data_IF_887360941161
#
_entry.id   IF_887360941161
#
_cell.length_a   1.000
_cell.length_b   1.000
_cell.length_c   1.000
_cell.angle_alpha   90.00
_cell.angle_beta   90.00
_cell.angle_gamma   90.00
#
_symmetry.space_group_name_H-M   'P 1'
#
loop_
_entity.id
_entity.type
_entity.pdbx_description
1 polymer ?
#
# COMPACT_ATOMS: atom_id res chain seq x y z
N UNK A 1 -0.37 86.70 -2.45
CA UNK A 1 0.81 87.39 -2.49
C UNK A 1 2.22 87.06 -2.46
N UNK A 2 2.54 86.80 -3.56
CA UNK A 2 4.00 86.82 -4.28
C UNK A 2 5.05 86.31 -2.90
N UNK A 3 6.08 84.81 -3.59
CA UNK A 3 7.48 84.64 -3.52
C UNK A 3 7.89 85.27 -4.06
N UNK A 4 9.56 85.35 -3.98
CA UNK A 4 10.53 84.33 -4.78
C UNK A 4 11.17 83.92 -4.01
N UNK A 5 12.04 83.08 -5.02
CA UNK A 5 13.53 82.37 -5.02
C UNK A 5 14.30 83.03 -6.14
N UNK A 6 15.74 82.52 -6.37
CA UNK A 6 16.04 81.62 -6.03
C UNK A 6 18.08 81.80 -5.55
N UNK A 7 18.92 80.94 -5.03
CA UNK A 7 19.97 80.88 -6.54
C UNK A 7 21.00 79.54 -5.49
N UNK A 8 21.30 78.63 -6.37
CA UNK A 8 22.64 77.68 -6.63
C UNK A 8 23.86 77.80 -7.14
N UNK A 9 24.82 77.68 -6.10
CA UNK A 9 26.12 76.71 -7.26
C UNK A 9 26.94 75.79 -6.83
N UNK A 10 28.20 74.97 -6.98
CA UNK A 10 28.24 74.23 -8.53
C UNK A 10 29.04 73.25 -8.29
N UNK A 11 29.20 72.52 -9.27
CA UNK A 11 29.19 71.26 -9.32
C UNK A 11 31.59 71.22 -8.87
N UNK A 12 32.00 70.06 -8.92
CA UNK A 12 33.56 69.68 -8.88
C UNK A 12 33.93 68.24 -9.55
N UNK A 13 34.27 67.86 -10.05
CA UNK A 13 34.79 66.75 -11.01
C UNK A 13 35.79 66.52 -10.41
N UNK A 14 36.25 65.37 -10.03
CA UNK A 14 36.58 63.57 -10.49
C UNK A 14 37.87 63.42 -10.45
N UNK A 15 38.89 62.32 -9.95
CA UNK A 15 39.85 61.92 -9.52
C UNK A 15 39.77 61.12 -10.51
N UNK A 16 41.00 61.06 -11.27
CA UNK A 16 41.22 60.09 -12.57
C UNK A 16 41.17 58.24 -11.66
N UNK A 17 40.34 57.20 -12.75
CA UNK A 17 39.89 55.82 -12.59
C UNK A 17 41.51 54.83 -13.28
N UNK A 18 42.41 55.03 -12.30
CA UNK A 18 43.35 53.49 -12.28
C UNK A 18 42.59 52.63 -13.19
N UNK A 19 43.46 51.26 -13.33
CA UNK A 19 43.10 49.95 -13.57
C UNK A 19 42.56 49.14 -12.40
N UNK A 20 43.65 49.16 -11.25
CA UNK A 20 43.52 49.14 -9.81
C UNK A 20 42.61 48.88 -9.25
N UNK A 21 41.68 50.26 -9.03
CA UNK A 21 40.76 51.00 -8.49
C UNK A 21 39.22 49.97 -9.26
N UNK A 22 39.17 50.11 -10.72
CA UNK A 22 38.51 48.89 -11.42
C UNK A 22 38.42 47.96 -10.99
N UNK A 23 39.54 46.88 -10.61
CA UNK A 23 39.69 45.23 -10.49
C UNK A 23 39.09 45.49 -9.01
N UNK A 24 39.14 46.23 -8.22
CA UNK A 24 38.86 46.46 -6.45
C UNK A 24 37.39 47.04 -6.73
N UNK A 25 36.94 47.78 -7.47
CA UNK A 25 35.28 47.94 -7.71
C UNK A 25 34.70 47.05 -7.81
N UNK A 26 35.46 45.83 -9.01
CA UNK A 26 34.95 44.90 -9.51
C UNK A 26 34.51 43.66 -8.50
N UNK A 27 35.21 43.41 -7.62
CA UNK A 27 35.39 42.66 -6.78
C UNK A 27 34.13 43.13 -5.26
N UNK A 28 34.63 44.39 -4.98
CA UNK A 28 33.19 44.90 -4.50
C UNK A 28 32.14 44.54 -4.71
N UNK A 29 32.04 45.17 -5.87
CA UNK A 29 30.57 44.24 -6.46
C UNK A 29 30.17 43.05 -6.21
N UNK A 30 31.09 42.27 -6.81
CA UNK A 30 31.05 40.81 -6.73
C UNK A 30 30.55 40.99 -5.55
N UNK A 31 30.90 40.85 -4.33
CA UNK A 31 30.69 40.48 -3.40
C UNK A 31 29.35 41.06 -2.04
N UNK A 32 29.27 42.15 -2.92
CA UNK A 32 27.70 42.68 -2.80
C UNK A 32 26.77 42.45 -3.15
N UNK A 33 26.49 42.14 -4.24
CA UNK A 33 25.58 41.06 -5.44
C UNK A 33 26.02 39.80 -4.49
N UNK A 34 26.95 38.63 -3.74
CA UNK A 34 26.74 37.63 -3.35
C UNK A 34 25.86 38.14 -1.62
N UNK A 35 26.03 38.73 -1.02
CA UNK A 35 25.76 39.35 0.14
C UNK A 35 23.90 39.74 -0.25
N UNK A 36 23.72 40.07 -1.28
CA UNK A 36 22.24 40.81 -1.20
C UNK A 36 21.79 39.10 -1.85
N UNK A 37 22.43 38.38 -2.86
CA UNK A 37 21.79 37.19 -2.73
C UNK A 37 21.62 36.33 -2.11
N UNK A 38 22.53 36.27 -0.99
CA UNK A 38 22.51 35.58 0.46
C UNK A 38 21.13 36.66 1.16
N UNK A 39 21.22 37.67 1.24
CA UNK A 39 19.93 38.43 2.36
C UNK A 39 18.52 38.12 1.51
N UNK A 40 18.34 38.03 0.07
CA UNK A 40 17.37 37.32 -0.29
C UNK A 40 16.92 36.22 -0.50
N UNK A 41 17.68 35.17 -0.80
CA UNK A 41 17.24 33.48 -0.36
C UNK A 41 16.77 33.32 0.98
N UNK A 42 17.85 34.16 2.33
CA UNK A 42 17.38 33.64 3.57
C UNK A 42 15.98 34.69 3.43
N UNK A 43 15.65 35.56 3.49
CA UNK A 43 14.12 36.29 3.14
C UNK A 43 13.25 35.16 2.76
N UNK A 44 13.79 34.54 1.33
CA UNK A 44 12.58 33.26 0.66
C UNK A 44 12.33 32.51 1.81
N UNK A 45 13.10 32.08 2.65
CA UNK A 45 13.34 30.70 3.37
C UNK A 45 12.34 31.39 4.32
N UNK A 46 12.62 32.21 5.03
CA UNK A 46 11.75 32.78 6.35
C UNK A 46 9.96 33.20 5.83
N UNK A 47 9.63 33.85 4.78
CA UNK A 47 8.80 33.55 3.95
C UNK A 47 7.85 32.54 3.28
N UNK A 48 8.93 31.16 3.36
CA UNK A 48 8.44 30.09 3.11
C UNK A 48 7.68 28.92 4.15
N UNK A 49 8.93 29.54 5.14
CA UNK A 49 8.31 28.88 7.01
C UNK A 49 6.64 29.67 7.49
N UNK A 50 6.49 30.88 6.91
CA UNK A 50 4.99 31.52 7.12
C UNK A 50 4.11 30.99 6.52
N UNK A 51 4.08 30.76 4.91
CA UNK A 51 3.26 30.22 4.06
C UNK A 51 2.64 28.64 4.89
N UNK A 52 3.21 28.22 5.42
CA UNK A 52 2.46 26.29 5.52
C UNK A 52 1.91 26.56 7.22
N UNK A 53 1.93 27.77 7.82
CA UNK A 53 1.04 28.02 9.00
C UNK A 53 0.03 28.98 8.36
N UNK A 54 0.05 29.78 7.55
CA UNK A 54 -1.17 30.50 7.17
C UNK A 54 -2.13 29.63 5.95
N UNK A 55 -1.01 28.81 5.63
CA UNK A 55 -2.45 27.91 4.24
C UNK A 55 -2.99 26.54 5.61
N UNK A 56 -2.60 26.53 6.76
CA UNK A 56 -2.79 25.55 7.41
C UNK A 56 -3.92 26.38 8.63
N UNK A 57 -3.62 27.65 8.54
CA UNK A 57 -4.72 28.53 9.36
C UNK A 57 -5.94 28.91 8.06
N UNK A 58 -5.83 28.94 7.40
CA UNK A 58 -6.55 29.19 6.22
C UNK A 58 -7.47 28.23 5.86
N UNK A 59 -7.31 27.11 5.95
CA UNK A 59 -8.01 25.53 6.30
C UNK A 59 -8.80 25.72 7.26
N UNK A 60 -8.33 25.78 8.76
CA UNK A 60 -9.36 25.60 9.42
C UNK A 60 -10.25 27.08 9.55
N UNK A 61 -10.31 28.26 9.10
CA UNK A 61 -10.36 29.40 8.99
C UNK A 61 -11.87 28.97 7.98
N UNK A 62 -11.71 28.50 6.90
CA UNK A 62 -12.68 27.92 6.16
C UNK A 62 -13.38 26.72 6.68
N UNK A 63 -12.96 26.30 6.91
CA UNK A 63 -13.85 24.80 8.14
C UNK A 63 -14.87 25.51 9.03
N UNK A 64 -14.01 26.39 9.76
CA UNK A 64 -14.87 26.92 10.77
C UNK A 64 -15.95 28.06 10.44
N UNK A 65 -16.06 28.37 8.84
CA UNK A 65 -16.47 29.48 8.11
C UNK A 65 -17.89 28.42 7.77
N UNK A 66 -17.42 27.60 7.03
CA UNK A 66 -18.72 26.64 6.43
C UNK A 66 -19.55 25.83 7.77
N UNK A 67 -18.40 25.17 8.69
CA UNK A 67 -19.20 24.86 10.08
C UNK A 67 -20.42 26.10 10.63
N UNK A 68 -19.87 27.51 10.67
CA UNK A 68 -20.94 28.76 11.49
C UNK A 68 -21.82 28.95 9.90
N UNK A 69 -21.66 28.68 8.87
CA UNK A 69 -22.79 29.05 7.78
C UNK A 69 -23.67 27.65 7.66
N UNK A 70 -23.21 26.70 7.88
CA UNK A 70 -24.06 25.60 7.92
C UNK A 70 -24.92 25.70 9.70
N UNK A 71 -24.46 26.07 10.45
CA UNK A 71 -25.38 26.14 11.91
C UNK A 71 -26.25 27.41 11.73
N UNK A 72 -25.83 28.34 10.61
CA UNK A 72 -26.85 29.25 11.28
C UNK A 72 -27.85 28.67 9.75
N UNK A 73 -27.37 28.26 8.45
CA UNK A 73 -28.89 27.79 7.63
C UNK A 73 -29.95 26.81 8.65
N UNK A 74 -29.41 25.76 9.55
CA UNK A 74 -30.13 25.04 9.68
C UNK A 74 -30.91 25.56 11.25
N UNK A 75 -30.89 26.60 11.95
CA UNK A 75 -31.11 27.61 12.95
C UNK A 75 -32.35 27.76 12.71
N UNK A 76 -31.87 28.62 11.10
CA UNK A 76 -32.86 29.58 10.22
C UNK A 76 -34.30 28.62 9.66
N UNK A 77 -33.50 27.47 9.26
CA UNK A 77 -34.52 26.43 8.94
C UNK A 77 -35.33 25.72 9.89
N UNK A 78 -34.89 25.81 11.31
CA UNK A 78 -35.91 25.14 12.08
C UNK A 78 -36.35 25.75 12.88
N UNK A 79 -36.18 27.41 12.87
CA UNK A 79 -36.79 28.21 12.90
C UNK A 79 -38.11 29.03 12.07
N UNK A 80 -38.23 28.97 10.65
CA UNK A 80 -38.91 28.30 9.61
C UNK A 80 -39.87 27.53 9.87
N UNK A 81 -39.19 26.26 10.15
CA UNK A 81 -40.52 25.12 10.36
C UNK A 81 -41.32 25.68 11.53
N UNK A 82 -41.10 26.08 12.58
CA UNK A 82 -41.45 26.17 13.69
C UNK A 82 -43.16 27.45 13.44
N UNK A 83 -41.97 28.29 12.79
CA UNK A 83 -43.11 29.91 12.16
C UNK A 83 -44.08 28.88 11.55
N UNK A 84 -43.76 28.08 10.57
CA UNK A 84 -45.07 27.32 9.33
C UNK A 84 -45.76 26.59 10.49
N UNK A 85 -45.37 25.55 11.46
CA UNK A 85 -46.10 24.78 12.18
C UNK A 85 -47.45 25.76 13.21
N UNK A 86 -46.37 26.65 14.04
CA UNK A 86 -47.25 27.63 14.55
C UNK A 86 -48.45 28.23 13.86
N UNK A 87 -48.53 29.03 13.01
CA UNK A 87 -49.65 28.95 11.88
C UNK A 87 -50.48 28.29 11.83
N UNK A 88 -50.07 27.32 10.87
CA UNK A 88 -51.24 26.02 10.47
C UNK A 88 -51.39 25.45 11.79
N UNK A 89 -50.98 25.84 13.02
CA UNK A 89 -52.21 24.61 14.41
C UNK A 89 -52.90 26.35 14.98
N UNK A 90 -52.62 27.47 14.51
CA UNK A 90 -53.53 28.52 14.58
C UNK A 90 -55.01 28.92 13.53
N UNK A 91 -54.23 28.39 12.26
CA UNK A 91 -55.75 28.27 11.78
C UNK A 91 -56.21 27.14 11.71
N UNK A 92 -56.16 25.84 12.11
CA UNK A 92 -56.71 24.61 12.58
C UNK A 92 -57.62 24.87 13.97
N UNK A 93 -56.82 25.98 14.57
CA UNK A 93 -57.92 26.54 16.22
C UNK A 93 -59.09 27.39 15.30
N UNK A 94 -59.56 28.02 14.63
CA UNK A 94 -60.25 28.89 13.76
C UNK A 94 -61.52 27.64 13.10
N UNK A 95 -61.66 26.41 12.86
CA UNK A 95 -62.98 25.58 12.47
C UNK A 95 -63.63 26.31 11.33
N UNK A 96 -63.21 26.71 10.52
CA UNK A 96 -63.58 27.32 9.42
C UNK A 96 -63.44 26.20 8.30
N UNK A 97 -64.28 26.14 7.07
CA UNK A 97 -64.20 25.28 5.77
C UNK A 97 -62.61 24.91 5.81
N UNK A 98 -61.80 25.65 5.61
CA UNK A 98 -60.54 26.23 4.87
C UNK A 98 -59.69 25.23 6.03
N UNK A 99 -59.97 25.35 7.01
CA UNK A 99 -59.55 24.35 8.51
C UNK A 99 -60.12 23.15 8.48
N UNK A 100 -60.72 22.45 7.87
CA UNK A 100 -61.26 21.13 7.82
C UNK A 100 -60.45 20.66 6.27
N UNK A 101 -60.76 21.00 5.47
CA UNK A 101 -58.95 20.92 4.28
C UNK A 101 -57.91 20.95 4.80
N UNK A 102 -57.53 22.05 5.87
CA UNK A 102 -56.00 21.88 6.05
C UNK A 102 -55.76 20.49 6.80
N UNK A 103 -56.64 20.59 7.95
CA UNK A 103 -56.72 19.37 8.95
C UNK A 103 -56.51 18.00 8.06
N UNK A 104 -57.34 17.75 6.92
CA UNK A 104 -56.77 16.28 6.06
C UNK A 104 -55.71 16.59 5.32
N UNK A 105 -55.10 17.47 5.43
CA UNK A 105 -53.76 17.54 4.53
C UNK A 105 -52.79 17.28 5.67
N UNK A 106 -53.16 17.59 6.85
CA UNK A 106 -52.33 17.56 7.47
C UNK A 106 -52.01 16.15 7.76
N UNK A 107 -53.20 15.78 8.22
CA UNK A 107 -53.33 14.04 8.61
C UNK A 107 -52.49 13.01 6.89
N UNK A 108 -53.04 13.25 6.24
CA UNK A 108 -51.97 12.81 4.86
C UNK A 108 -50.83 13.03 4.95
N UNK A 109 -50.20 14.02 5.29
CA UNK A 109 -48.63 14.62 5.36
C UNK A 109 -48.13 13.92 6.17
N UNK A 110 -49.16 13.31 7.66
CA UNK A 110 -48.42 12.50 9.02
C UNK A 110 -48.18 11.32 8.52
N UNK A 111 -49.32 10.49 7.62
CA UNK A 111 -49.27 9.03 7.34
C UNK A 111 -47.94 8.86 6.06
N UNK A 112 -47.85 9.98 5.42
CA UNK A 112 -46.58 9.78 4.06
C UNK A 112 -45.09 9.82 5.23
N UNK A 113 -45.55 11.08 6.30
CA UNK A 113 -44.10 10.95 6.61
C UNK A 113 -43.80 9.33 7.87
N UNK A 114 -44.72 8.96 8.49
CA UNK A 114 -44.87 7.57 8.94
C UNK A 114 -44.60 6.30 7.93
N UNK A 115 -44.96 6.13 6.72
CA UNK A 115 -44.63 5.53 5.63
C UNK A 115 -42.67 5.86 5.45
N UNK A 116 -42.35 7.04 5.30
CA UNK A 116 -41.09 7.66 4.76
C UNK A 116 -40.26 7.36 5.44
N UNK A 117 -40.39 7.33 6.93
CA UNK A 117 -39.51 7.06 8.24
C UNK A 117 -39.48 5.51 8.09
N UNK A 118 -40.57 4.81 7.65
CA UNK A 118 -40.40 3.29 7.44
C UNK A 118 -39.39 2.73 6.46
N UNK A 119 -39.33 2.98 5.16
CA UNK A 119 -38.39 3.11 3.93
C UNK A 119 -37.44 3.08 4.55
N UNK A 120 -36.64 4.69 5.17
CA UNK A 120 -35.97 5.00 5.53
C UNK A 120 -35.15 3.86 6.65
N UNK A 121 -35.71 3.51 7.46
CA UNK A 121 -35.42 2.52 8.73
C UNK A 121 -35.11 1.41 7.60
N UNK A 122 -36.11 1.03 6.83
CA UNK A 122 -35.32 -0.25 5.91
C UNK A 122 -34.06 -0.44 5.56
N UNK A 123 -34.35 0.81 4.70
CA UNK A 123 -32.61 1.23 3.88
C UNK A 123 -32.09 1.04 4.57
N UNK A 124 -31.66 1.64 5.70
CA UNK A 124 -30.56 1.45 7.02
C UNK A 124 -30.04 -0.07 7.26
N UNK A 125 -31.42 -0.35 7.58
CA UNK A 125 -30.91 -1.76 8.20
C UNK A 125 -30.42 -2.99 7.07
N UNK A 126 -30.93 -2.09 5.86
CA UNK A 126 -30.39 -3.28 4.85
C UNK A 126 -28.59 -2.86 4.09
N UNK A 127 -28.29 -1.30 4.34
CA UNK A 127 -27.02 -0.86 4.47
C UNK A 127 -26.05 -1.39 5.01
N UNK A 128 -26.69 -1.38 6.57
CA UNK A 128 -25.97 -2.24 7.46
C UNK A 128 -25.62 -3.75 7.09
N UNK A 129 -26.25 -4.64 6.72
CA UNK A 129 -26.52 -5.75 6.05
C UNK A 129 -25.24 -5.76 4.47
N UNK A 130 -25.86 -4.97 4.04
CA UNK A 130 -24.33 -5.11 2.91
C UNK A 130 -23.18 -5.04 3.56
N UNK A 131 -23.05 -3.93 4.48
CA UNK A 131 -21.83 -3.56 5.29
C UNK A 131 -20.80 -5.13 6.03
N UNK A 132 -21.65 -5.63 6.65
CA UNK A 132 -21.49 -6.53 7.07
C UNK A 132 -21.04 -7.31 5.86
N UNK A 133 -21.93 -8.04 4.93
CA UNK A 133 -21.40 -8.84 3.87
C UNK A 133 -20.07 -8.20 3.17
N UNK A 134 -20.02 -7.63 2.90
CA UNK A 134 -18.76 -7.38 2.60
C UNK A 134 -17.70 -6.96 3.08
N UNK A 135 -17.52 -6.77 4.44
CA UNK A 135 -16.70 -7.64 5.54
C UNK A 135 -16.28 -8.71 5.60
N UNK A 136 -17.31 -9.24 5.79
CA UNK A 136 -17.12 -10.94 5.66
C UNK A 136 -16.32 -11.66 4.78
N UNK A 137 -16.66 -11.24 2.99
CA UNK A 137 -16.00 -11.10 1.48
C UNK A 137 -14.53 -10.66 1.88
N UNK A 138 -14.21 -9.54 2.18
CA UNK A 138 -13.12 -9.59 2.65
C UNK A 138 -12.26 -10.09 3.46
N UNK A 139 -12.64 -10.67 4.88
CA UNK A 139 -12.00 -11.62 5.44
C UNK A 139 -11.33 -12.63 5.06
N UNK A 140 -12.75 -13.47 3.84
CA UNK A 140 -12.65 -14.48 3.44
C UNK A 140 -11.84 -14.69 2.17
N UNK A 141 -11.72 -13.20 1.11
CA UNK A 141 -10.64 -13.38 0.53
C UNK A 141 -9.42 -12.77 1.10
N UNK A 142 -9.13 -12.39 2.05
CA UNK A 142 -7.81 -12.79 3.02
C UNK A 142 -7.80 -14.07 3.35
N UNK A 143 -8.27 -14.65 3.79
CA UNK A 143 -8.14 -16.21 4.26
C UNK A 143 -7.64 -17.06 2.92
N UNK A 144 -8.19 -17.14 1.52
CA UNK A 144 -8.31 -17.81 0.75
C UNK A 144 -6.93 -17.58 0.21
N UNK A 145 -6.59 -16.12 0.01
CA UNK A 145 -5.14 -15.77 -0.33
C UNK A 145 -3.79 -16.63 0.68
N UNK A 146 -3.97 -16.53 1.76
CA UNK A 146 -3.41 -17.18 2.50
C UNK A 146 -2.87 -18.76 2.61
N UNK A 147 -4.39 -19.67 2.14
CA UNK A 147 -4.48 -21.04 1.43
C UNK A 147 -3.72 -21.12 0.86
N UNK A 148 -4.18 -20.29 -0.44
CA UNK A 148 -3.00 -20.50 -1.69
C UNK A 148 -1.93 -19.80 -1.42
N UNK A 149 -1.11 -19.76 -0.91
CA UNK A 149 0.11 -19.23 -0.55
C UNK A 149 0.64 -20.34 0.11
N UNK A 150 -0.09 -21.17 0.96
CA UNK A 150 0.34 -22.32 1.93
C UNK A 150 0.60 -23.44 0.97
N UNK A 151 -0.41 -23.78 0.08
CA UNK A 151 -0.32 -24.33 -0.96
C UNK A 151 0.07 -24.44 -1.78
N UNK A 152 1.18 -23.27 -2.36
CA UNK A 152 1.90 -23.25 -3.15
C UNK A 152 3.78 -23.84 -2.70
N UNK A 153 4.18 -23.05 -1.38
CA UNK A 153 4.56 -23.63 -0.43
C UNK A 153 5.03 -24.63 -0.30
N UNK A 154 3.65 -25.92 -0.12
CA UNK A 154 3.68 -27.09 0.15
C UNK A 154 3.92 -27.87 -1.35
N UNK A 155 3.56 -27.07 -2.16
CA UNK A 155 3.81 -27.56 -3.27
C UNK A 155 5.25 -27.84 -3.74
N UNK A 156 5.60 -26.14 -3.68
CA UNK A 156 7.30 -26.12 -3.64
C UNK A 156 8.59 -27.16 -2.91
N UNK A 157 7.99 -27.67 -1.87
CA UNK A 157 8.45 -28.42 -1.14
C UNK A 157 8.53 -29.84 -1.09
N UNK A 158 7.49 -30.06 -1.99
CA UNK A 158 6.82 -31.34 -2.52
C UNK A 158 7.90 -32.02 -3.45
N UNK A 159 8.24 -31.14 -4.63
CA UNK A 159 9.26 -31.08 -5.67
C UNK A 159 10.29 -30.93 -5.21
N UNK A 160 11.21 -30.15 -4.40
CA UNK A 160 12.41 -30.38 -3.69
C UNK A 160 12.38 -31.92 -3.01
N UNK A 161 11.48 -32.42 -2.56
CA UNK A 161 11.81 -33.62 -1.67
C UNK A 161 11.79 -35.03 -2.56
N UNK A 162 10.59 -34.40 -3.74
CA UNK A 162 10.81 -35.56 -4.83
C UNK A 162 12.53 -35.12 -6.07
N UNK A 163 12.78 -34.13 -6.00
CA UNK A 163 13.77 -34.20 -6.96
C UNK A 163 15.34 -34.76 -5.88
N UNK A 164 15.22 -34.42 -4.88
CA UNK A 164 16.41 -34.72 -3.76
C UNK A 164 15.98 -36.35 -3.33
N UNK A 165 14.88 -37.35 -3.44
CA UNK A 165 14.59 -38.35 -3.64
C UNK A 165 15.43 -39.57 -4.92
N UNK A 166 14.75 -38.55 -5.86
CA UNK A 166 15.24 -39.11 -7.20
C UNK A 166 16.83 -38.95 -7.59
N UNK A 167 17.67 -38.36 -6.55
CA UNK A 167 19.04 -37.94 -6.67
C UNK A 167 19.38 -38.95 -5.62
N UNK A 168 19.36 -39.17 -4.74
CA UNK A 168 19.62 -40.25 -3.73
C UNK A 168 19.59 -41.67 -4.38
N UNK A 169 18.27 -42.29 -5.02
CA UNK A 169 18.03 -43.37 -5.44
C UNK A 169 19.55 -43.31 -6.40
N UNK A 170 19.66 -42.77 -8.08
CA UNK A 170 20.59 -42.35 -9.21
C UNK A 170 21.89 -42.86 -8.57
N UNK A 171 22.35 -42.12 -7.05
CA UNK A 171 23.62 -41.95 -6.46
C UNK A 171 23.66 -43.78 -6.03
N UNK A 172 22.98 -43.97 -5.32
CA UNK A 172 22.82 -45.77 -4.64
C UNK A 172 22.82 -46.65 -5.95
N UNK A 173 21.92 -46.46 -6.99
CA UNK A 173 22.23 -46.99 -8.13
C UNK A 173 23.62 -47.21 -9.14
N UNK A 174 23.88 -46.02 -9.04
CA UNK A 174 24.84 -46.15 -9.55
C UNK A 174 26.93 -46.71 -8.73
N UNK A 175 26.51 -46.33 -7.23
CA UNK A 175 27.13 -47.31 -6.35
C UNK A 175 27.29 -48.45 -6.06
N UNK A 176 25.71 -49.37 -6.63
CA UNK A 176 25.09 -50.51 -6.60
C UNK A 176 25.87 -51.15 -7.70
N UNK A 177 26.02 -50.56 -8.81
CA UNK A 177 26.22 -50.84 -10.09
C UNK A 177 28.07 -50.96 -10.38
N UNK A 178 28.68 -50.07 -9.81
CA UNK A 178 30.45 -50.27 -9.52
C UNK A 178 30.43 -51.69 -8.72
N UNK A 179 30.02 -51.91 -7.58
CA UNK A 179 30.18 -52.79 -6.89
C UNK A 179 29.70 -54.13 -7.59
N UNK A 180 28.39 -54.31 -7.80
CA UNK A 180 27.93 -55.69 -9.09
C UNK A 180 29.49 -55.67 -9.52
N UNK A 181 29.53 -55.00 -10.87
CA UNK A 181 31.01 -54.64 -11.73
C UNK A 181 32.23 -55.71 -10.99
N UNK A 182 32.40 -54.88 -9.93
CA UNK A 182 34.07 -55.53 -9.05
C UNK A 182 33.47 -57.25 -8.69
N UNK A 183 32.54 -57.25 -7.87
CA UNK A 183 32.07 -58.68 -7.58
C UNK A 183 31.94 -59.49 -8.90
N UNK A 184 31.14 -59.00 -9.98
CA UNK A 184 31.50 -60.15 -11.36
C UNK A 184 32.76 -60.56 -11.59
N UNK A 185 33.59 -59.28 -11.61
CA UNK A 185 35.21 -59.40 -12.57
C UNK A 185 35.66 -60.15 -11.34
N UNK A 186 35.91 -60.32 -9.70
CA UNK A 186 36.25 -60.79 -8.49
C UNK A 186 35.82 -62.58 -9.04
N UNK A 187 34.62 -62.74 -9.19
CA UNK A 187 34.00 -63.97 -9.82
C UNK A 187 34.74 -64.73 -10.77
N UNK A 188 35.25 -63.73 -11.81
CA UNK A 188 35.50 -64.37 -13.41
C UNK A 188 37.06 -64.83 -12.79
N UNK A 189 37.66 -63.63 -12.19
CA UNK A 189 39.60 -64.30 -11.72
C UNK A 189 39.39 -65.18 -11.03
N UNK A 190 38.27 -65.40 -9.75
CA UNK A 190 38.35 -66.75 -9.12
C UNK A 190 38.23 -68.03 -9.68
N UNK A 191 37.26 -67.67 -10.46
CA UNK A 191 37.09 -69.08 -11.27
C UNK A 191 38.03 -69.49 -12.50
N UNK A 192 38.64 -68.88 -12.97
CA UNK A 192 39.96 -68.60 -14.06
C UNK A 192 41.05 -69.67 -12.90
N UNK A 193 41.14 -68.69 -11.66
CA UNK A 193 42.69 -69.37 -11.14
C UNK A 193 42.13 -70.65 -10.78
N UNK A 194 40.82 -71.19 -10.24
CA UNK A 194 40.35 -72.34 -9.77
C UNK A 194 40.52 -73.46 -10.63
N UNK A 195 39.70 -73.36 -12.29
CA UNK A 195 40.27 -73.69 -13.55
C UNK A 195 41.76 -74.08 -13.42
N UNK A 196 43.15 -73.14 -14.12
CA UNK A 196 43.86 -72.84 -14.18
C UNK A 196 45.04 -74.19 -12.72
N UNK A 197 44.42 -73.90 -11.77
CA UNK A 197 45.03 -74.47 -10.61
C UNK A 197 45.45 -75.72 -10.60
N UNK A 198 44.42 -76.47 -11.22
CA UNK A 198 44.20 -78.16 -12.00
C UNK A 198 43.84 -79.01 -10.77
N UNK A 199 43.84 -78.52 -9.71
CA UNK A 199 43.60 -79.11 -8.92
C UNK A 199 42.18 -79.82 -8.79
N UNK A 200 41.65 -81.07 -8.44
CA UNK A 200 40.73 -81.70 -9.06
C UNK A 200 39.58 -81.57 -8.23
N UNK A 201 39.01 -80.53 -8.35
CA UNK A 201 38.05 -79.78 -7.61
C UNK A 201 36.41 -80.47 -7.82
N UNK A 202 36.45 -81.59 -8.75
CA UNK A 202 34.65 -82.19 -8.78
C UNK A 202 35.07 -83.06 -8.11
N UNK A 203 36.08 -83.77 -7.14
CA UNK A 203 36.21 -84.63 -6.28
C UNK A 203 35.99 -84.41 -5.07
N UNK A 204 36.07 -82.76 -4.30
CA UNK A 204 36.46 -82.28 -3.41
C UNK A 204 34.20 -81.68 -3.52
N UNK A 205 34.00 -82.34 -2.41
CA UNK A 205 32.48 -81.60 -2.43
C UNK A 205 32.29 -80.30 -2.06
N UNK A 206 33.40 -79.67 -0.89
CA UNK A 206 33.39 -78.65 -0.72
C UNK A 206 33.93 -77.14 -1.57
N UNK A 207 34.72 -77.84 -2.55
CA UNK A 207 35.69 -76.98 -3.68
C UNK A 207 33.92 -76.95 -5.08
N UNK A 208 33.75 -78.16 -4.79
CA UNK A 208 32.90 -78.26 -6.22
C UNK A 208 31.51 -77.31 -5.45
N UNK A 209 31.02 -77.30 -4.56
CA UNK A 209 29.98 -76.38 -4.13
C UNK A 209 30.30 -74.74 -4.51
N UNK A 210 31.59 -74.55 -3.88
CA UNK A 210 32.05 -73.44 -4.54
C UNK A 210 32.19 -72.84 -5.81
N UNK A 211 32.78 -73.79 -6.35
CA UNK A 211 32.89 -73.83 -7.77
C UNK A 211 31.61 -73.75 -8.88
N UNK A 212 31.01 -74.17 -8.03
CA UNK A 212 28.66 -73.91 -8.68
C UNK A 212 28.38 -72.70 -8.35
N UNK A 213 28.25 -72.55 -7.09
CA UNK A 213 28.12 -71.57 -6.88
C UNK A 213 28.83 -69.71 -6.93
N UNK A 214 30.13 -70.46 -7.66
CA UNK A 214 30.52 -69.16 -9.17
C UNK A 214 30.04 -69.17 -9.90
N UNK A 215 29.33 -70.09 -10.46
CA UNK A 215 28.67 -69.73 -11.65
C UNK A 215 27.18 -69.38 -12.16
N UNK A 216 26.63 -68.82 -10.88
CA UNK A 216 25.24 -68.35 -10.57
C UNK A 216 25.67 -66.63 -10.43
N UNK A 217 25.25 -65.78 -11.59
CA UNK A 217 25.32 -64.51 -11.67
C UNK A 217 24.49 -63.68 -11.12
N UNK A 218 24.34 -63.57 -10.14
CA UNK A 218 23.19 -62.91 -9.02
C UNK A 218 22.60 -61.39 -10.21
N UNK A 219 21.49 -62.29 -10.63
CA UNK A 219 21.14 -60.77 -11.44
C UNK A 219 20.05 -59.80 -10.55
#
# INVERSE_FOLDING_TARGET
MDSPSPEHPASSLSEEVTPMRLLRMKDMMANQCFDMNVKVNMGRLKRSCGTFDADADLSKYETAIEQARLSHFNKTLALNRMQVWNTVTEKLLQNDADAMALKAMVDENADLCEKTMKVIKETRTLQDQITDIQKERLELKGLIKKRMQEINELKQTGENQGQAQKQAVERAEAVFQKYLKIATISQNVLRAIIIASKVNWIDDPKLRDIAMGLETVPN
#
